data_IF_364201091040
#
_entry.id   IF_364201091040
#
_cell.length_a   1.000
_cell.length_b   1.000
_cell.length_c   1.000
_cell.angle_alpha   90.00
_cell.angle_beta   90.00
_cell.angle_gamma   90.00
#
_symmetry.space_group_name_H-M   'P 1'
#
loop_
_entity.id
_entity.type
_entity.pdbx_description
1 polymer ?
#
# COMPACT_ATOMS: atom_id res chain seq x y z
N UNK A 1 29.85 -45.46 18.73
CA UNK A 1 28.28 -45.28 17.99
C UNK A 1 27.67 -43.91 17.51
N UNK A 2 27.74 -43.79 16.86
CA UNK A 2 27.19 -42.04 16.37
C UNK A 2 25.28 -41.90 16.29
N UNK A 3 25.11 -41.42 17.12
CA UNK A 3 23.64 -41.49 17.11
C UNK A 3 23.44 -40.52 15.90
N UNK A 4 22.23 -41.52 15.21
CA UNK A 4 21.89 -41.37 14.12
C UNK A 4 21.10 -39.79 13.86
N UNK A 5 21.07 -38.99 12.51
CA UNK A 5 20.44 -37.80 12.15
C UNK A 5 19.07 -37.55 12.68
N UNK A 6 18.88 -36.65 13.94
CA UNK A 6 17.86 -35.80 13.58
C UNK A 6 17.82 -34.85 12.96
N UNK A 7 16.49 -35.13 11.98
CA UNK A 7 15.86 -34.00 10.70
C UNK A 7 15.59 -33.12 11.69
N UNK A 8 16.55 -31.91 10.79
CA UNK A 8 16.39 -29.85 11.37
C UNK A 8 14.85 -30.05 10.96
N UNK A 9 14.17 -29.48 11.78
CA UNK A 9 12.74 -28.54 11.64
C UNK A 9 12.21 -28.61 10.50
N UNK A 10 11.41 -30.28 10.22
CA UNK A 10 10.05 -30.02 9.36
C UNK A 10 8.87 -29.51 9.65
N UNK A 11 8.81 -29.13 10.76
CA UNK A 11 7.59 -27.90 11.36
C UNK A 11 8.27 -27.03 10.92
N UNK A 12 7.70 -25.67 11.19
CA UNK A 12 8.13 -24.27 10.74
C UNK A 12 6.78 -23.15 11.46
N UNK A 13 6.81 -23.49 12.44
CA UNK A 13 5.61 -22.96 13.36
C UNK A 13 5.82 -21.42 13.59
N UNK A 14 6.90 -20.81 12.87
CA UNK A 14 6.67 -19.92 12.57
C UNK A 14 6.39 -18.82 11.42
N UNK A 15 6.40 -19.86 10.37
CA UNK A 15 5.88 -20.04 9.09
C UNK A 15 4.06 -19.89 9.28
N UNK A 16 3.39 -18.83 9.05
CA UNK A 16 1.86 -18.53 8.59
C UNK A 16 1.00 -18.70 7.77
N UNK A 17 0.75 -18.85 7.12
CA UNK A 17 -0.07 -18.93 5.68
C UNK A 17 -1.61 -18.31 6.16
N UNK A 18 -1.66 -17.39 5.29
CA UNK A 18 -3.15 -16.33 6.14
C UNK A 18 -4.00 -16.86 4.88
N UNK A 19 -5.08 -16.33 4.83
CA UNK A 19 -6.13 -16.67 3.44
C UNK A 19 -7.64 -16.17 4.34
N UNK A 20 -8.09 -15.37 3.65
CA UNK A 20 -9.71 -14.73 3.89
C UNK A 20 -10.54 -15.37 2.89
N UNK A 21 -11.31 -16.63 3.32
CA UNK A 21 -12.44 -16.89 2.45
C UNK A 21 -13.89 -16.25 2.88
N UNK A 22 -14.30 -15.40 1.81
CA UNK A 22 -14.79 -15.47 1.76
C UNK A 22 -16.37 -16.47 2.52
N UNK A 23 -17.57 -16.21 3.43
CA UNK A 23 -18.56 -16.72 3.74
C UNK A 23 -18.95 -17.39 2.30
N UNK A 24 -19.41 -18.93 2.43
CA UNK A 24 -20.00 -19.77 1.71
C UNK A 24 -20.97 -18.76 0.15
N UNK A 25 -20.50 -18.96 -0.36
CA UNK A 25 -21.60 -18.67 -1.90
C UNK A 25 -22.38 -17.31 -1.75
N UNK A 26 -21.12 -16.22 -1.56
CA UNK A 26 -21.16 -14.48 -1.43
C UNK A 26 -21.60 -13.99 -2.78
N UNK A 27 -22.51 -13.43 -3.70
CA UNK A 27 -23.31 -13.39 -4.74
C UNK A 27 -22.72 -12.03 -5.04
N UNK A 28 -22.18 -10.62 -4.01
CA UNK A 28 -21.81 -9.45 -3.87
C UNK A 28 -19.99 -10.05 -4.47
N UNK A 29 -19.57 -10.69 -3.75
CA UNK A 29 -18.02 -11.01 -3.90
C UNK A 29 -17.91 -11.57 -5.33
N UNK A 30 -18.43 -12.56 -5.88
CA UNK A 30 -18.41 -12.71 -7.37
C UNK A 30 -18.24 -11.76 -8.03
N UNK A 31 -19.55 -10.77 -8.09
CA UNK A 31 -19.95 -10.24 -8.77
C UNK A 31 -18.86 -8.94 -8.65
N UNK A 32 -18.31 -8.37 -7.58
CA UNK A 32 -16.88 -7.38 -7.28
C UNK A 32 -15.81 -7.72 -7.99
N UNK A 33 -15.38 -9.53 -7.75
CA UNK A 33 -14.28 -10.32 -8.26
C UNK A 33 -14.18 -9.96 -9.87
N UNK A 34 -15.59 -10.46 -10.33
CA UNK A 34 -15.55 -10.34 -11.96
C UNK A 34 -15.10 -8.70 -12.99
N UNK A 35 -15.54 -8.23 -12.22
CA UNK A 35 -15.25 -6.67 -12.60
C UNK A 35 -14.41 -6.10 -12.13
N UNK A 36 -13.27 -6.04 -11.35
CA UNK A 36 -11.68 -5.85 -11.04
C UNK A 36 -10.76 -7.28 -11.91
N UNK A 37 -11.66 -8.09 -12.35
CA UNK A 37 -10.63 -9.18 -12.91
C UNK A 37 -10.85 -8.69 -14.79
N UNK A 38 -11.78 -8.10 -14.98
CA UNK A 38 -12.14 -7.88 -16.04
C UNK A 38 -11.33 -6.37 -16.48
N UNK A 39 -11.23 -5.50 -15.41
CA UNK A 39 -10.38 -4.02 -15.47
C UNK A 39 -8.93 -4.30 -15.49
N UNK A 40 -8.69 -5.27 -15.15
CA UNK A 40 -7.26 -6.18 -15.08
C UNK A 40 -6.78 -6.73 -16.23
N UNK A 41 -7.90 -7.16 -17.40
CA UNK A 41 -7.48 -8.17 -18.41
C UNK A 41 -7.33 -6.87 -19.45
N UNK A 42 -7.76 -5.65 -19.50
CA UNK A 42 -8.25 -4.63 -19.96
C UNK A 42 -6.43 -4.81 -20.90
N UNK A 43 -6.62 -3.84 -22.27
CA UNK A 43 -5.31 -3.64 -22.44
C UNK A 43 -4.57 -2.49 -22.28
N UNK A 44 -3.01 -2.34 -21.94
CA UNK A 44 -2.59 -0.95 -21.80
C UNK A 44 -3.26 0.35 -22.47
N UNK A 45 -3.54 1.39 -21.74
CA UNK A 45 -4.27 2.39 -22.85
C UNK A 45 -3.43 3.73 -21.54
N UNK A 46 -2.79 4.24 -22.14
CA UNK A 46 -2.14 5.29 -21.60
C UNK A 46 -3.22 6.84 -21.17
N UNK A 47 -4.35 7.09 -22.43
CA UNK A 47 -4.95 7.57 -21.89
C UNK A 47 -5.97 6.94 -21.02
N UNK A 48 -6.13 5.92 -20.52
CA UNK A 48 -6.91 5.60 -19.74
C UNK A 48 -6.40 4.57 -18.65
N UNK A 49 -5.03 4.84 -17.84
CA UNK A 49 -4.15 4.15 -16.91
C UNK A 49 -5.00 3.09 -15.78
N UNK A 50 -4.95 2.28 -15.85
CA UNK A 50 -5.67 1.45 -14.55
C UNK A 50 -4.07 1.53 -13.49
N UNK A 51 -5.08 2.49 -11.89
CA UNK A 51 -4.36 2.79 -10.85
C UNK A 51 -4.56 1.82 -10.21
N UNK A 52 -4.28 1.16 -9.04
CA UNK A 52 -4.59 0.84 -8.09
C UNK A 52 -4.46 1.23 -6.74
N UNK A 53 -4.72 1.31 -5.28
CA UNK A 53 -4.76 2.49 -4.64
C UNK A 53 -5.15 1.48 -3.08
N UNK A 54 -4.22 2.08 -1.96
CA UNK A 54 -4.47 1.31 -0.72
C UNK A 54 -3.54 2.23 0.00
N UNK A 55 -4.11 2.13 1.58
CA UNK A 55 -2.56 2.75 2.35
C UNK A 55 -2.51 1.70 3.71
N UNK A 56 -1.78 2.51 4.16
CA UNK A 56 -0.94 1.60 5.77
C UNK A 56 -0.32 2.58 6.83
N UNK A 57 -1.25 2.38 7.82
CA UNK A 57 -0.19 3.00 9.07
C UNK A 57 1.09 2.48 9.53
N UNK A 58 1.89 3.33 9.58
CA UNK A 58 2.94 3.08 10.51
C UNK A 58 3.17 3.91 11.70
N UNK A 59 3.66 3.24 13.03
CA UNK A 59 4.10 3.66 14.40
C UNK A 59 5.45 4.18 13.83
N UNK A 60 5.80 5.38 14.34
CA UNK A 60 6.95 5.99 14.12
C UNK A 60 7.41 5.56 16.17
N UNK A 61 8.58 5.51 15.65
CA UNK A 61 9.23 4.67 16.74
C UNK A 61 11.15 4.95 16.96
N UNK A 62 11.18 5.80 17.98
CA UNK A 62 12.91 6.50 18.33
C UNK A 62 13.56 5.12 18.96
N UNK A 63 14.89 4.90 18.93
CA UNK A 63 15.73 4.68 19.88
C UNK A 63 16.12 5.90 20.84
N UNK A 64 16.24 5.06 22.04
CA UNK A 64 16.64 5.85 23.06
C UNK A 64 18.43 5.43 23.28
N UNK A 65 18.43 4.79 23.06
CA UNK A 65 20.26 4.35 22.97
C UNK A 65 20.52 4.34 21.34
N UNK A 66 21.64 4.39 20.81
CA UNK A 66 22.32 3.93 19.34
C UNK A 66 22.61 2.62 19.65
N UNK A 67 22.26 1.64 18.77
CA UNK A 67 22.54 0.29 18.49
C UNK A 67 23.83 0.13 18.47
N UNK A 68 24.41 -0.94 19.79
CA UNK A 68 25.81 -1.76 19.09
C UNK A 68 25.86 -2.64 18.56
N UNK A 69 26.55 -1.97 17.02
CA UNK A 69 26.55 -3.17 16.02
C UNK A 69 27.09 -4.58 16.14
N UNK A 70 26.60 -5.53 15.35
CA UNK A 70 27.49 -6.80 15.77
C UNK A 70 28.52 -6.82 15.48
N UNK A 71 29.58 -7.84 16.22
CA UNK A 71 30.82 -8.09 15.90
C UNK A 71 30.49 -9.64 15.59
N UNK A 72 31.99 -9.72 15.70
CA UNK A 72 32.53 -11.82 15.19
C UNK A 72 31.91 -12.16 16.83
N UNK A 73 30.52 -13.18 16.59
CA UNK A 73 30.42 -13.96 18.26
C UNK A 73 29.42 -12.88 18.59
N UNK A 74 28.86 -11.51 18.59
CA UNK A 74 28.35 -10.91 18.89
C UNK A 74 27.02 -10.31 18.38
N UNK A 75 25.77 -11.13 18.44
CA UNK A 75 24.77 -10.46 17.54
C UNK A 75 24.94 -8.87 18.11
N UNK A 76 24.01 -8.05 17.05
CA UNK A 76 23.56 -6.66 17.62
C UNK A 76 22.84 -6.66 18.42
N UNK A 77 23.22 -5.46 19.13
CA UNK A 77 22.12 -5.41 20.64
C UNK A 77 21.45 -3.71 20.78
N UNK A 78 20.39 -3.71 20.33
CA UNK A 78 19.34 -2.59 20.55
C UNK A 78 18.87 -2.43 22.01
N UNK A 79 18.67 -1.56 22.14
CA UNK A 79 18.30 -1.32 23.31
C UNK A 79 16.58 -1.55 23.60
N UNK A 80 15.72 -2.02 24.45
CA UNK A 80 14.69 -2.73 24.69
C UNK A 80 13.35 -1.14 24.70
N UNK A 81 14.20 -0.41 25.37
CA UNK A 81 13.37 1.14 25.59
C UNK A 81 13.58 1.70 24.09
N UNK A 82 12.21 2.19 24.09
CA UNK A 82 11.97 3.25 22.92
C UNK A 82 11.43 4.69 23.28
N UNK A 83 11.22 5.43 22.48
CA UNK A 83 10.09 6.90 22.00
C UNK A 83 9.34 6.51 21.50
N UNK A 84 7.94 7.18 21.52
CA UNK A 84 6.51 6.59 20.87
C UNK A 84 6.90 8.20 20.04
N UNK A 85 6.79 8.01 18.52
CA UNK A 85 6.85 9.49 17.36
C UNK A 85 5.35 9.53 17.23
N UNK A 86 4.29 8.95 17.43
CA UNK A 86 2.76 9.16 17.39
C UNK A 86 2.82 8.00 15.78
N UNK A 87 1.96 8.40 14.90
CA UNK A 87 1.34 6.98 13.68
C UNK A 87 1.62 8.11 12.71
N UNK A 88 2.18 7.87 11.56
CA UNK A 88 1.98 8.55 10.17
C UNK A 88 0.87 7.50 9.46
N UNK A 89 0.44 7.92 7.80
CA UNK A 89 -0.54 7.34 7.18
C UNK A 89 0.51 7.43 5.78
N UNK A 90 0.75 5.88 4.98
CA UNK A 90 1.04 6.01 3.48
C UNK A 90 0.10 5.83 2.78
N UNK A 91 0.00 6.47 1.83
CA UNK A 91 -0.87 6.46 1.18
C UNK A 91 -0.08 5.99 -0.48
N UNK A 92 -0.20 4.71 -0.43
CA UNK A 92 0.27 3.80 -2.10
C UNK A 92 -0.95 4.05 -3.46
N UNK A 93 -0.26 4.41 -4.49
CA UNK A 93 -1.21 4.12 -5.83
C UNK A 93 0.09 3.47 -6.40
N UNK A 94 -0.27 2.47 -7.13
CA UNK A 94 0.42 1.72 -8.12
C UNK A 94 0.03 1.67 -9.91
N UNK A 95 -0.03 1.69 -10.86
CA UNK A 95 -0.03 1.50 -12.26
C UNK A 95 0.46 0.10 -12.86
N UNK A 96 -0.04 -1.29 -12.19
CA UNK A 96 0.76 -2.22 -12.49
C UNK A 96 1.09 -2.95 -13.80
N UNK A 97 0.37 -2.74 -14.78
CA UNK A 97 1.13 -2.79 -16.08
C UNK A 97 2.41 -1.86 -16.77
N UNK A 98 2.30 -0.90 -15.92
CA UNK A 98 3.91 -0.06 -16.43
C UNK A 98 4.51 -0.40 -15.30
N UNK A 99 4.34 -0.89 -14.14
CA UNK A 99 5.14 -1.17 -12.94
C UNK A 99 5.68 0.34 -12.63
N UNK A 100 4.71 1.28 -12.32
CA UNK A 100 4.95 2.08 -11.61
C UNK A 100 4.26 2.28 -10.12
N UNK A 101 5.54 3.21 -9.34
CA UNK A 101 4.58 3.11 -7.83
C UNK A 101 4.80 4.62 -7.33
N UNK A 102 3.38 5.24 -6.54
CA UNK A 102 4.34 6.43 -5.95
C UNK A 102 3.23 6.17 -4.35
N UNK A 103 4.60 7.11 -3.85
CA UNK A 103 3.88 6.85 -2.20
C UNK A 103 3.74 8.18 -1.34
N UNK A 104 2.62 8.67 -0.55
CA UNK A 104 2.30 9.63 0.19
C UNK A 104 2.36 9.21 1.50
N UNK A 105 3.31 9.73 1.97
CA UNK A 105 3.13 9.87 3.47
C UNK A 105 2.26 10.82 4.24
N UNK A 106 1.41 10.88 4.76
CA UNK A 106 0.32 11.85 5.65
C UNK A 106 0.27 11.63 7.04
N UNK A 107 0.10 12.79 7.70
CA UNK A 107 0.28 12.35 8.97
C UNK A 107 -1.39 11.57 9.54
N UNK A 108 -2.16 11.54 8.74
CA UNK A 108 -3.75 11.11 9.10
C UNK A 108 -3.85 10.71 7.68
N UNK A 109 -5.53 9.72 7.90
CA UNK A 109 -5.95 8.76 6.57
C UNK A 109 -7.58 9.44 6.62
N UNK A 110 -7.80 10.64 6.75
CA UNK A 110 -9.33 11.01 6.35
C UNK A 110 -9.45 10.95 5.44
N UNK A 111 -11.06 11.56 5.22
CA UNK A 111 -11.65 11.72 4.18
C UNK A 111 -11.23 12.66 2.83
N UNK A 112 -10.97 13.80 3.97
CA UNK A 112 -9.88 14.95 2.83
C UNK A 112 -8.22 14.64 2.31
N UNK A 113 -7.84 13.47 3.50
CA UNK A 113 -6.57 13.32 3.01
C UNK A 113 -6.16 12.52 2.09
N UNK A 114 -7.52 11.47 1.59
CA UNK A 114 -7.83 10.82 0.70
C UNK A 114 -8.45 11.53 -0.55
N UNK A 115 -9.10 12.49 -0.45
CA UNK A 115 -9.99 13.62 -1.85
C UNK A 115 -8.49 14.31 -1.96
N UNK A 116 -7.50 14.25 -1.14
CA UNK A 116 -6.28 15.26 -1.76
C UNK A 116 -5.37 14.12 -2.89
N UNK A 117 -4.97 13.12 -1.86
CA UNK A 117 -4.47 12.04 -2.92
C UNK A 117 -5.06 12.02 -4.37
N UNK A 118 -6.39 12.05 -4.08
CA UNK A 118 -7.15 11.99 -5.98
C UNK A 118 -7.03 12.84 -6.20
N UNK A 119 -6.77 14.03 -5.79
CA UNK A 119 -6.71 15.04 -6.70
C UNK A 119 -5.03 15.09 -7.28
N UNK A 120 -4.09 14.81 -6.32
CA UNK A 120 -2.89 14.82 -6.83
C UNK A 120 -2.84 13.61 -7.62
N UNK A 121 -3.42 12.63 -7.71
CA UNK A 121 -3.16 11.62 -8.57
C UNK A 121 -3.88 11.90 -10.13
N UNK A 122 -4.67 12.61 -10.40
CA UNK A 122 -5.32 13.58 -11.27
C UNK A 122 -4.71 14.14 -11.99
N UNK A 123 -4.37 15.55 -11.05
CA UNK A 123 -3.30 16.61 -11.54
C UNK A 123 -2.38 16.58 -11.47
N UNK A 124 -1.66 15.99 -11.19
CA UNK A 124 -0.12 15.92 -10.94
C UNK A 124 0.88 14.78 -11.65
N UNK A 125 0.25 13.42 -11.12
CA UNK A 125 0.60 12.27 -11.69
C UNK A 125 0.01 11.99 -13.44
N UNK A 126 -1.84 11.97 -13.78
CA UNK A 126 -2.04 11.56 -14.61
C UNK A 126 -2.86 13.01 -15.07
N UNK A 127 -1.80 13.92 -15.52
CA UNK A 127 -2.66 15.43 -15.94
C UNK A 127 -3.29 15.42 -17.17
N UNK A 128 -2.56 14.43 -18.56
CA UNK A 128 -2.79 14.10 -19.32
C UNK A 128 -4.05 13.08 -19.74
N UNK A 129 -4.46 12.52 -18.70
CA UNK A 129 -5.04 10.94 -18.60
C UNK A 129 -6.94 11.84 -19.04
N UNK A 130 -7.50 11.01 -19.97
CA UNK A 130 -8.76 11.04 -20.09
C UNK A 130 -9.81 10.60 -19.15
N UNK A 131 -9.11 9.48 -18.56
CA UNK A 131 -9.79 8.96 -17.08
C UNK A 131 -8.90 8.12 -16.46
N UNK A 132 -9.00 8.20 -15.25
CA UNK A 132 -8.06 7.03 -14.67
C UNK A 132 -8.94 5.96 -13.89
N UNK A 133 -8.93 5.14 -14.33
CA UNK A 133 -9.35 3.57 -14.13
C UNK A 133 -8.69 3.64 -12.53
N UNK A 134 -9.52 3.93 -11.31
CA UNK A 134 -8.83 3.71 -10.19
C UNK A 134 -9.75 2.15 -9.45
N UNK A 135 -8.76 1.39 -9.01
CA UNK A 135 -8.99 0.21 -8.24
C UNK A 135 -8.58 0.41 -6.74
N UNK A 136 -9.58 0.05 -5.69
CA UNK A 136 -9.27 0.61 -4.66
C UNK A 136 -10.35 -0.32 -3.56
N UNK A 137 -10.02 -0.37 -2.42
CA UNK A 137 -11.00 -1.45 -1.45
C UNK A 137 -12.12 -0.69 -1.58
N UNK A 138 -12.69 -1.33 -0.29
CA UNK A 138 -14.24 -0.12 -0.06
C UNK A 138 -14.14 0.49 1.56
N UNK A 139 -13.65 0.76 1.68
CA UNK A 139 -13.17 1.86 2.94
C UNK A 139 -14.33 2.69 3.01
N UNK A 140 -14.83 3.35 4.04
CA UNK A 140 -15.67 4.47 4.23
C UNK A 140 -15.13 5.83 3.38
N UNK A 141 -13.73 6.10 3.41
CA UNK A 141 -13.64 7.16 2.90
C UNK A 141 -13.80 7.09 1.45
N UNK A 142 -13.39 5.65 0.69
CA UNK A 142 -13.18 5.49 -0.77
C UNK A 142 -14.43 5.65 -1.26
N UNK A 143 -15.28 6.84 -1.74
CA UNK A 143 -16.09 7.39 -2.26
C UNK A 143 -16.48 8.60 -2.50
N UNK A 144 -16.81 8.97 -3.97
CA UNK A 144 -16.93 10.36 -4.33
C UNK A 144 -17.40 11.47 -3.39
N UNK A 145 -18.20 11.00 -2.74
CA UNK A 145 -18.63 12.30 -1.36
C UNK A 145 -17.48 12.90 -0.45
N UNK A 146 -16.16 11.57 -0.81
CA UNK A 146 -14.94 12.49 -0.05
C UNK A 146 -14.39 13.78 -0.74
N UNK A 147 -14.80 13.89 -2.46
CA UNK A 147 -13.78 14.41 -3.00
C UNK A 147 -15.33 16.43 -2.98
N UNK A 148 -16.75 15.96 -2.75
CA UNK A 148 -17.38 16.63 -2.05
C UNK A 148 -17.09 17.62 -0.31
N UNK A 149 -17.11 16.75 -0.05
CA UNK A 149 -16.33 17.42 1.52
C UNK A 149 -15.02 17.93 1.53
N UNK A 150 -14.52 17.35 0.70
CA UNK A 150 -12.81 18.63 0.68
C UNK A 150 -12.56 19.66 -0.31
N UNK A 151 -13.82 19.51 -1.66
CA UNK A 151 -13.56 20.47 -2.82
C UNK A 151 -14.91 21.28 -2.66
N UNK A 152 -15.08 22.33 -3.60
CA UNK A 152 -15.97 22.87 -4.29
C UNK A 152 -16.83 22.08 -4.56
N UNK A 153 -18.08 22.14 -5.01
CA UNK A 153 -18.90 21.43 -5.89
C UNK A 153 -18.52 21.15 -7.22
N UNK A 154 -18.35 22.11 -8.20
CA UNK A 154 -17.76 22.19 -9.28
C UNK A 154 -16.12 21.75 -9.08
N UNK A 155 -15.09 21.31 -8.45
CA UNK A 155 -13.91 20.97 -8.50
C UNK A 155 -14.24 19.59 -8.00
N UNK A 156 -15.09 19.19 -7.43
CA UNK A 156 -14.76 17.58 -6.76
C UNK A 156 -15.90 17.23 -7.98
N UNK A 157 -16.71 17.55 -8.77
CA UNK A 157 -17.59 16.98 -9.78
C UNK A 157 -16.75 16.79 -11.01
N UNK A 158 -15.37 17.85 -11.41
CA UNK A 158 -14.62 17.31 -12.68
C UNK A 158 -13.08 16.46 -12.20
N UNK A 159 -13.28 16.42 -10.92
CA UNK A 159 -12.16 15.12 -10.51
C UNK A 159 -13.07 13.70 -10.93
N UNK A 160 -14.09 13.69 -9.99
CA UNK A 160 -14.73 12.30 -10.82
C UNK A 160 -14.92 12.15 -11.65
N UNK A 161 -15.45 12.89 -12.50
CA UNK A 161 -15.45 12.79 -14.25
C UNK A 161 -14.72 11.89 -15.00
N UNK A 162 -12.92 12.63 -14.14
CA UNK A 162 -12.22 12.12 -14.68
C UNK A 162 -11.44 10.34 -13.97
N UNK A 163 -12.93 10.13 -13.07
CA UNK A 163 -12.46 8.36 -12.67
C UNK A 163 -13.75 7.50 -12.62
N UNK A 164 -13.03 6.25 -13.28
CA UNK A 164 -13.89 5.16 -13.32
C UNK A 164 -13.33 4.37 -11.96
N UNK A 165 -14.17 4.53 -11.28
CA UNK A 165 -13.67 3.29 -9.71
C UNK A 165 -14.17 2.08 -9.92
N UNK A 166 -13.51 1.40 -9.68
CA UNK A 166 -13.94 -0.30 -9.30
C UNK A 166 -13.56 -0.65 -8.23
N UNK A 167 -14.13 -1.41 -7.23
CA UNK A 167 -14.07 -1.47 -5.83
C UNK A 167 -13.73 -3.21 -5.50
N UNK A 168 -12.86 -3.46 -4.91
CA UNK A 168 -12.30 -4.90 -4.72
C UNK A 168 -13.22 -5.48 -3.72
N UNK A 169 -13.70 -6.99 -3.84
CA UNK A 169 -14.64 -7.12 -3.01
C UNK A 169 -14.24 -6.99 -0.99
N UNK A 170 -14.89 -7.21 -0.49
CA UNK A 170 -14.63 -7.18 1.00
C UNK A 170 -13.75 -8.77 0.88
N UNK A 171 -13.11 -8.90 1.88
CA UNK A 171 -12.30 -10.20 2.12
C UNK A 171 -11.75 -10.06 0.70
N UNK A 172 -11.30 -9.52 -0.11
CA UNK A 172 -10.82 -9.90 -1.41
C UNK A 172 -9.55 -8.57 -1.73
N UNK A 173 -9.01 -8.87 -0.39
CA UNK A 173 -7.69 -7.40 -0.47
C UNK A 173 -6.83 -7.66 -0.71
N UNK A 174 -6.16 -9.23 -1.44
CA UNK A 174 -5.49 -10.11 -2.25
C UNK A 174 -5.57 -9.64 -4.21
N UNK A 175 -7.06 -9.28 -4.35
CA UNK A 175 -7.04 -8.57 -5.58
C UNK A 175 -6.91 -7.38 -5.93
N UNK A 176 -6.46 -6.91 -4.40
CA UNK A 176 -5.53 -5.26 -4.91
C UNK A 176 -4.10 -5.21 -4.73
N UNK A 177 -3.57 -4.70 -5.98
CA UNK A 177 -2.61 -4.71 -6.42
C UNK A 177 -1.68 -3.45 -5.58
N UNK A 178 -2.03 -2.27 -4.90
CA UNK A 178 -1.38 -1.43 -4.33
C UNK A 178 -1.38 -2.33 -2.50
N UNK A 179 -1.99 -3.08 -2.04
CA UNK A 179 -2.16 -3.70 -1.30
C UNK A 179 -0.56 -4.74 -1.11
N UNK A 180 -0.33 -5.76 -1.76
CA UNK A 180 0.77 -6.21 -2.94
C UNK A 180 1.75 -5.32 -2.40
N UNK A 181 1.84 -4.22 -3.12
CA UNK A 181 3.07 -3.27 -3.12
C UNK A 181 2.92 -2.56 -1.80
N UNK A 182 2.34 -2.42 -1.00
CA UNK A 182 2.60 -2.16 0.29
C UNK A 182 3.22 -3.35 0.99
N UNK A 183 2.40 -4.63 0.83
CA UNK A 183 3.14 -5.56 1.59
C UNK A 183 5.11 -5.73 1.40
N UNK A 184 5.02 -5.57 0.14
CA UNK A 184 6.53 -5.23 -0.18
C UNK A 184 7.16 -4.31 0.55
N UNK A 185 6.91 -3.24 0.08
CA UNK A 185 7.50 -1.75 0.70
C UNK A 185 7.61 -2.31 2.61
N UNK A 186 6.65 -2.62 3.36
CA UNK A 186 6.60 -3.27 4.64
C UNK A 186 7.72 -3.63 4.96
N UNK A 187 8.09 -4.82 4.37
CA UNK A 187 9.42 -6.03 4.31
C UNK A 187 10.95 -5.31 3.95
N UNK A 188 10.21 -4.41 2.73
CA UNK A 188 11.72 -4.15 1.85
C UNK A 188 12.07 -2.38 3.12
N UNK A 189 11.45 -1.73 3.60
CA UNK A 189 11.70 -0.54 4.36
C UNK A 189 11.29 -0.32 5.87
N UNK A 190 10.12 -1.05 6.09
CA UNK A 190 9.02 -0.59 7.29
C UNK A 190 9.16 -1.16 8.44
N UNK A 191 10.00 -2.72 8.05
CA UNK A 191 10.15 -3.61 8.93
C UNK A 191 11.44 -2.93 10.24
N UNK A 192 11.58 -1.61 10.63
CA UNK A 192 12.25 -1.42 11.40
C UNK A 192 11.87 -0.19 12.11
N UNK A 193 12.57 0.28 13.37
CA UNK A 193 11.69 1.73 13.89
C UNK A 193 12.54 2.93 12.88
N UNK A 194 11.66 3.59 12.86
CA UNK A 194 11.99 5.38 11.94
C UNK A 194 11.30 6.26 13.01
N UNK A 195 12.40 7.31 13.57
CA UNK A 195 11.66 7.73 14.46
C UNK A 195 10.64 9.01 14.37
N UNK A 196 10.49 9.41 12.91
CA UNK A 196 9.60 10.53 12.49
C UNK A 196 8.90 10.55 11.02
N UNK A 197 7.78 11.40 10.95
CA UNK A 197 7.74 11.49 9.59
C UNK A 197 8.21 12.08 8.81
N UNK A 198 9.62 12.96 8.77
CA UNK A 198 10.69 13.14 8.10
C UNK A 198 11.65 11.92 7.14
N UNK A 199 11.96 11.18 8.25
CA UNK A 199 12.43 10.04 7.71
C UNK A 199 11.98 9.26 7.27
N UNK A 200 10.48 8.87 7.53
CA UNK A 200 9.77 8.29 6.45
C UNK A 200 9.61 8.36 5.52
N UNK A 201 9.27 9.39 5.34
CA UNK A 201 9.30 9.81 3.89
C UNK A 201 10.73 10.00 3.30
N UNK A 202 11.47 10.16 3.77
CA UNK A 202 13.20 10.60 2.91
C UNK A 202 13.31 8.60 2.44
N UNK A 203 13.41 7.73 3.47
CA UNK A 203 13.22 6.10 3.35
C UNK A 203 12.43 5.44 1.95
N UNK A 204 10.80 6.16 2.07
CA UNK A 204 9.95 5.70 1.05
C UNK A 204 10.57 6.06 0.03
N UNK A 205 10.89 7.39 0.06
CA UNK A 205 11.46 8.26 -1.80
C UNK A 205 12.18 7.61 -2.25
N UNK A 206 13.49 7.02 -1.07
CA UNK A 206 14.49 5.76 -1.63
C UNK A 206 14.00 4.60 -2.38
N UNK A 207 12.89 3.98 -1.74
CA UNK A 207 12.33 2.72 -1.93
C UNK A 207 11.76 2.86 -3.30
N UNK A 208 11.31 3.89 -2.87
CA UNK A 208 9.98 4.06 -4.71
C UNK A 208 11.30 4.27 -5.66
N UNK A 209 12.15 5.23 -5.40
CA UNK A 209 12.74 5.23 -6.51
C UNK A 209 13.87 4.40 -6.98
N UNK A 210 14.09 3.16 -6.43
CA UNK A 210 14.81 2.22 -6.59
C UNK A 210 14.43 1.41 -7.16
N UNK A 211 12.77 1.38 -6.91
CA UNK A 211 11.53 0.39 -7.38
C UNK A 211 11.21 0.86 -8.76
N UNK A 212 10.89 2.12 -8.96
CA UNK A 212 10.84 2.83 -9.89
C UNK A 212 11.60 2.67 -11.23
N UNK A 213 13.22 2.36 -11.13
CA UNK A 213 14.28 2.39 -11.68
C UNK A 213 14.26 0.84 -12.57
N UNK A 214 13.54 -0.09 -12.13
CA UNK A 214 13.65 -1.22 -13.08
C UNK A 214 12.12 -1.76 -13.13
N UNK A 215 11.28 -1.10 -13.76
CA UNK A 215 9.94 -1.13 -13.70
C UNK A 215 9.32 -2.72 -14.70
N UNK A 216 8.89 -3.63 -13.33
CA UNK A 216 8.97 -4.68 -13.93
C UNK A 216 7.23 -5.11 -13.65
N UNK A 217 6.64 -5.51 -14.86
CA UNK A 217 4.87 -5.72 -14.29
C UNK A 217 5.10 -6.91 -13.82
#
# INVERSE_FOLDING_TARGET
>A
MRADDVKKNELKPWLRQQWVIPLQANAEFVCAMEDVLEVYTRPYDPARPVVCLDELSKQLVAETRTPLPAQPGQPERVDYEYERGGTANLFLTCEPLVGQRHVTVTEQRTAVDFAQEVRNLLEVRYPHAEKVVLVMDNLNTHKPAALYQAFEPAVARSLIERLEIHHTPKHGSWLNMAEIELSILSRQCLDRRIPDAATLTQEVAAWEQARNADPRP
#
